data_IF_583231103830
#
_entry.id   IF_583231103830
#
_cell.length_a   1.000
_cell.length_b   1.000
_cell.length_c   1.000
_cell.angle_alpha   90.00
_cell.angle_beta   90.00
_cell.angle_gamma   90.00
#
_symmetry.space_group_name_H-M   'P 1'
#
loop_
_entity.id
_entity.type
_entity.pdbx_description
1 polymer ?
#
# COMPACT_ATOMS: atom_id res chain seq x y z
N UNK A 1 5.76 -3.69 -4.33
CA UNK A 1 5.01 -3.46 -5.45
C UNK A 1 5.01 -1.83 -5.19
N UNK A 2 4.98 -0.84 -6.19
CA UNK A 2 4.37 0.58 -5.65
C UNK A 2 2.96 0.77 -6.50
N UNK A 3 1.66 1.29 -6.01
CA UNK A 3 1.03 2.01 -7.18
C UNK A 3 0.39 3.13 -6.62
N UNK A 4 0.80 4.30 -7.67
CA UNK A 4 0.55 5.46 -7.77
C UNK A 4 -0.67 5.68 -8.32
N UNK A 5 -1.84 6.45 -7.52
CA UNK A 5 -2.96 6.98 -8.13
C UNK A 5 -3.20 8.59 -8.47
N UNK A 6 -3.60 9.02 -9.33
CA UNK A 6 -4.08 10.27 -9.50
C UNK A 6 -4.80 11.16 -8.02
N UNK A 7 -5.33 10.25 -7.28
CA UNK A 7 -6.59 10.68 -6.03
C UNK A 7 -6.81 9.72 -4.92
N UNK A 8 -6.47 9.96 -3.95
CA UNK A 8 -6.76 9.57 -2.58
C UNK A 8 -8.69 8.32 -2.68
N UNK A 9 -8.96 8.69 -3.41
CA UNK A 9 -10.40 7.70 -3.60
C UNK A 9 -10.26 7.07 -4.29
N UNK A 10 -9.80 6.51 -5.49
CA UNK A 10 -8.83 5.34 -6.36
C UNK A 10 -7.53 4.90 -5.83
N UNK A 11 -7.28 5.22 -5.05
CA UNK A 11 -6.30 4.46 -3.91
C UNK A 11 -7.00 3.78 -2.78
N UNK A 12 -7.73 4.40 -1.88
CA UNK A 12 -8.87 3.88 -1.48
C UNK A 12 -9.55 2.50 -1.76
N UNK A 13 -9.92 2.77 -3.12
CA UNK A 13 -10.94 1.48 -3.40
C UNK A 13 -10.04 0.90 -4.09
N UNK A 14 -8.90 0.84 -4.45
CA UNK A 14 -8.03 -0.19 -5.07
C UNK A 14 -7.02 -1.28 -3.50
N UNK A 15 -7.32 -0.36 -2.39
CA UNK A 15 -7.05 -0.89 -1.52
C UNK A 15 -7.40 -2.01 -0.81
N UNK A 16 -8.92 -1.38 -0.41
CA UNK A 16 -10.11 -2.03 -0.20
C UNK A 16 -10.12 -3.35 -1.03
N UNK A 17 -10.00 -2.72 -2.70
CA UNK A 17 -10.19 -4.61 -2.88
C UNK A 17 -8.79 -5.60 -3.19
N UNK A 18 -7.80 -5.51 -2.92
CA UNK A 18 -6.60 -5.77 -2.66
C UNK A 18 -6.24 -5.87 -1.71
N UNK A 19 -6.03 -5.43 -0.57
CA UNK A 19 -5.63 -5.89 0.74
C UNK A 19 -6.82 -7.10 1.23
N UNK A 20 -5.94 -8.14 1.63
CA UNK A 20 -6.48 -9.45 2.10
C UNK A 20 -6.70 -10.88 0.74
N UNK A 21 -7.06 -10.41 -0.28
CA UNK A 21 -6.78 -10.90 -1.80
C UNK A 21 -5.67 -12.11 -1.54
N UNK A 22 -6.42 -12.82 -2.33
CA UNK A 22 -5.19 -14.45 -2.39
C UNK A 22 -4.81 -14.03 -3.84
N UNK A 23 -3.44 -14.05 -4.04
CA UNK A 23 -3.21 -13.75 -5.45
C UNK A 23 -2.18 -15.05 -5.67
N UNK A 24 -2.58 -15.79 -6.64
CA UNK A 24 -1.81 -17.06 -6.17
C UNK A 24 -1.92 -17.86 -5.20
N UNK A 25 -0.86 -18.36 -4.44
CA UNK A 25 -0.71 -18.64 -3.26
C UNK A 25 -0.11 -17.59 -2.15
N UNK A 26 -0.21 -16.39 -2.23
CA UNK A 26 0.33 -15.40 -1.52
C UNK A 26 -1.14 -14.90 -1.03
N UNK A 27 -1.15 -14.52 -0.24
CA UNK A 27 -1.73 -13.08 1.04
C UNK A 27 -1.71 -11.58 0.05
N UNK A 28 -1.80 -11.11 -0.40
CA UNK A 28 -2.05 -9.69 -0.72
C UNK A 28 -2.38 -8.88 0.67
N UNK A 29 -1.30 -8.05 0.59
CA UNK A 29 -0.87 -6.98 1.85
C UNK A 29 -0.96 -5.55 1.38
N UNK A 30 -1.93 -4.90 1.05
CA UNK A 30 -1.93 -3.42 0.57
C UNK A 30 -1.87 -2.19 1.90
N UNK A 31 -1.01 -1.45 1.43
CA UNK A 31 -0.98 -0.67 2.75
C UNK A 31 -0.66 1.01 1.59
N UNK A 32 -0.74 1.57 2.73
CA UNK A 32 -0.13 3.16 2.09
C UNK A 32 1.12 3.38 2.71
N UNK A 33 1.81 3.93 1.81
CA UNK A 33 2.95 4.28 1.45
C UNK A 33 3.44 5.78 1.51
N UNK A 34 4.21 6.42 2.29
CA UNK A 34 4.33 7.87 2.36
C UNK A 34 5.08 8.17 1.05
N UNK A 35 4.36 9.64 0.46
CA UNK A 35 4.47 9.67 -1.24
C UNK A 35 5.92 11.04 -0.87
N UNK A 36 6.08 11.71 0.07
CA UNK A 36 7.89 11.85 -0.04
C UNK A 36 8.22 11.05 0.47
N UNK A 37 8.69 10.07 0.85
CA UNK A 37 9.74 8.62 0.95
C UNK A 37 9.59 8.46 -0.55
N UNK A 38 8.53 8.32 -1.24
CA UNK A 38 8.71 7.84 -2.46
C UNK A 38 9.07 8.49 -3.25
N UNK A 39 8.73 9.59 -3.26
CA UNK A 39 9.75 10.69 -4.03
C UNK A 39 11.09 10.60 -3.77
N UNK A 40 11.55 10.71 -2.44
CA UNK A 40 13.02 10.71 -2.28
C UNK A 40 13.85 9.06 -2.78
N UNK A 41 13.10 8.71 -2.69
CA UNK A 41 13.69 7.11 -2.95
C UNK A 41 14.19 6.49 -1.32
N UNK A 42 13.84 7.20 -0.49
CA UNK A 42 13.95 6.40 0.59
C UNK A 42 12.28 5.23 0.93
N UNK A 43 13.10 3.60 0.78
CA UNK A 43 12.17 3.03 0.66
C UNK A 43 12.46 1.79 1.90
N UNK A 44 13.24 2.54 2.58
CA UNK A 44 12.79 1.68 4.04
C UNK A 44 11.93 2.22 5.08
N UNK A 45 10.87 2.10 4.99
CA UNK A 45 9.61 2.14 5.82
C UNK A 45 8.92 0.43 6.02
N UNK A 46 8.88 1.38 7.71
CA UNK A 46 8.34 0.20 8.54
C UNK A 46 6.75 -0.08 8.28
N UNK A 47 6.57 -0.96 7.52
CA UNK A 47 4.75 -1.19 7.47
C UNK A 47 4.19 -1.62 8.86
N UNK A 48 4.65 -2.46 9.83
CA UNK A 48 4.41 -2.68 10.60
C UNK A 48 3.85 -1.73 12.06
N UNK A 49 3.73 -0.30 11.47
CA UNK A 49 3.32 0.58 12.71
C UNK A 49 1.31 1.11 12.10
N UNK A 50 1.20 0.79 10.86
CA UNK A 50 0.05 1.48 10.64
C UNK A 50 -1.56 -0.50 10.68
N UNK A 51 -0.81 -1.13 11.12
CA UNK A 51 -1.54 -2.47 11.10
C UNK A 51 -2.12 -2.62 12.47
N UNK A 52 -1.89 -1.93 13.50
CA UNK A 52 -2.15 -1.41 14.79
C UNK A 52 -3.52 -0.59 15.53
N UNK A 53 -4.64 -1.38 14.93
CA UNK A 53 -5.73 -0.82 15.39
C UNK A 53 -6.34 -1.77 16.56
#
# INVERSE_FOLDING_TARGET
VFLEYADTSSSARAKAALNGRRFANNLVVAVYFPEDKFSSGDYDFDVGQQTSA
#
